data_IF_425468899227
#
_entry.id   IF_425468899227
#
_cell.length_a   1.000
_cell.length_b   1.000
_cell.length_c   1.000
_cell.angle_alpha   90.00
_cell.angle_beta   90.00
_cell.angle_gamma   90.00
#
_symmetry.space_group_name_H-M   'P 1'
#
loop_
_entity.id
_entity.type
_entity.pdbx_description
1 polymer ?
#
# COMPACT_ATOMS: atom_id res chain seq x y z
N UNK A 1 7.31 -1.01 -30.16
CA UNK A 1 6.41 0.20 -28.87
C UNK A 1 6.73 1.37 -28.49
N UNK A 2 6.07 1.78 -28.58
CA UNK A 2 5.94 3.05 -29.02
C UNK A 2 6.19 3.83 -27.07
N UNK A 3 6.99 4.88 -27.10
CA UNK A 3 7.29 5.73 -25.50
C UNK A 3 7.47 6.58 -25.93
N UNK A 4 6.94 7.30 -25.04
CA UNK A 4 6.88 8.74 -25.14
C UNK A 4 6.19 9.43 -23.91
N UNK A 5 6.83 10.72 -23.38
CA UNK A 5 7.10 11.44 -21.75
C UNK A 5 5.50 12.63 -22.15
N UNK A 6 5.01 12.68 -21.26
CA UNK A 6 4.49 14.05 -20.69
C UNK A 6 4.27 14.12 -19.43
N UNK A 7 4.28 15.83 -19.53
CA UNK A 7 4.20 16.35 -18.50
C UNK A 7 3.38 16.42 -17.08
N UNK A 8 4.07 16.25 -16.04
CA UNK A 8 2.99 16.36 -14.76
C UNK A 8 1.78 16.64 -14.88
N UNK A 9 1.73 18.15 -15.25
CA UNK A 9 0.86 19.96 -15.36
C UNK A 9 -0.71 19.21 -15.49
N UNK A 10 -1.43 19.64 -14.99
CA UNK A 10 -2.52 19.12 -14.65
C UNK A 10 -3.03 17.75 -14.59
N UNK A 11 -2.47 16.31 -14.24
CA UNK A 11 -2.86 15.49 -14.98
C UNK A 11 -2.64 14.58 -13.65
N UNK A 12 -3.20 14.30 -12.70
CA UNK A 12 -3.69 13.17 -11.34
C UNK A 12 -3.39 11.98 -11.82
N UNK A 13 -2.64 11.61 -11.26
CA UNK A 13 -2.11 9.44 -11.30
C UNK A 13 -3.55 8.73 -11.43
N UNK A 14 -4.02 8.42 -10.84
CA UNK A 14 -5.38 8.14 -11.29
C UNK A 14 -5.97 8.02 -12.27
N UNK A 15 -6.32 9.24 -12.85
CA UNK A 15 -6.99 9.60 -13.73
C UNK A 15 -6.12 9.32 -15.29
N UNK A 16 -4.67 9.22 -15.36
CA UNK A 16 -3.84 8.76 -16.27
C UNK A 16 -3.80 7.28 -16.51
N UNK A 17 -3.58 6.77 -15.22
CA UNK A 17 -3.74 4.91 -15.13
C UNK A 17 -4.50 4.57 -15.52
N UNK A 18 -5.86 5.63 -15.33
CA UNK A 18 -7.57 4.40 -15.96
C UNK A 18 -7.45 5.15 -17.14
N UNK A 19 -7.49 6.28 -17.78
CA UNK A 19 -7.53 6.39 -18.98
C UNK A 19 -6.56 6.40 -20.02
N UNK A 20 -5.38 5.95 -19.50
CA UNK A 20 -4.66 5.33 -20.69
C UNK A 20 -5.25 3.81 -21.25
N UNK A 21 -5.44 3.46 -20.35
CA UNK A 21 -5.93 2.15 -20.26
C UNK A 21 -7.42 1.99 -20.79
N UNK A 22 -8.03 2.93 -21.37
CA UNK A 22 -9.50 3.61 -22.00
C UNK A 22 -8.98 3.10 -23.29
N UNK A 23 -8.26 4.40 -23.43
CA UNK A 23 -7.88 5.12 -24.88
C UNK A 23 -6.81 3.98 -25.55
N UNK A 24 -6.15 3.52 -24.62
CA UNK A 24 -4.88 2.48 -25.52
C UNK A 24 -4.64 1.22 -25.35
N UNK A 25 -6.05 0.40 -24.26
CA UNK A 25 -5.90 -1.16 -23.92
C UNK A 25 -5.20 -1.35 -22.66
N UNK A 26 -5.32 -2.60 -22.18
CA UNK A 26 -4.63 -2.77 -21.18
C UNK A 26 -3.21 -3.04 -21.00
N UNK A 27 -2.66 -3.08 -22.34
CA UNK A 27 -1.39 -3.29 -22.39
C UNK A 27 -0.52 -1.96 -22.42
N UNK A 28 -1.20 -1.50 -22.58
CA UNK A 28 -0.83 0.22 -22.23
C UNK A 28 -0.42 0.52 -20.89
N UNK A 29 0.77 1.01 -20.35
CA UNK A 29 1.54 1.39 -19.17
C UNK A 29 1.77 2.74 -18.89
N UNK A 30 1.23 3.32 -18.03
CA UNK A 30 2.16 4.38 -17.37
C UNK A 30 2.80 4.62 -16.12
N UNK A 31 4.11 5.32 -15.86
CA UNK A 31 5.02 5.31 -14.65
C UNK A 31 4.92 7.06 -14.50
N UNK A 32 5.65 7.12 -13.23
CA UNK A 32 6.13 8.38 -13.14
C UNK A 32 7.54 8.23 -13.53
N UNK A 33 8.11 9.95 -14.06
CA UNK A 33 9.69 9.46 -14.75
C UNK A 33 9.46 11.49 -14.84
N UNK A 34 10.72 11.71 -14.19
CA UNK A 34 11.29 12.96 -14.53
C UNK A 34 12.39 13.38 -15.42
N UNK A 35 12.04 14.49 -16.28
CA UNK A 35 12.72 14.61 -17.23
C UNK A 35 13.39 15.98 -17.62
N UNK A 36 15.05 15.97 -17.77
CA UNK A 36 15.16 17.19 -17.61
C UNK A 36 14.77 18.31 -16.39
N UNK A 37 14.71 17.94 -15.21
CA UNK A 37 14.57 18.17 -14.11
C UNK A 37 12.44 18.73 -13.87
N UNK A 38 11.79 18.36 -15.03
CA UNK A 38 10.73 18.62 -14.96
C UNK A 38 9.74 16.98 -14.74
N UNK A 39 8.85 16.83 -13.87
CA UNK A 39 8.10 15.60 -13.13
C UNK A 39 7.03 15.89 -14.57
N UNK A 40 6.94 13.95 -14.39
CA UNK A 40 5.66 13.66 -15.55
C UNK A 40 5.11 12.45 -15.81
N UNK A 41 4.95 11.68 -16.47
CA UNK A 41 4.77 10.41 -16.61
C UNK A 41 5.49 9.86 -18.12
N UNK A 42 5.82 8.91 -17.60
CA UNK A 42 6.02 8.23 -19.04
C UNK A 42 5.64 6.81 -19.45
N UNK A 43 4.88 6.86 -20.60
CA UNK A 43 3.89 6.14 -21.51
C UNK A 43 4.52 5.30 -22.08
N UNK A 44 4.34 4.00 -22.16
CA UNK A 44 4.75 2.48 -22.99
C UNK A 44 3.17 1.72 -23.72
N UNK A 45 3.36 1.80 -24.77
CA UNK A 45 2.39 1.75 -25.63
C UNK A 45 2.85 0.74 -26.97
N UNK A 46 1.89 -0.53 -26.93
CA UNK A 46 2.01 -1.27 -28.17
C UNK A 46 1.51 -0.66 -29.47
N UNK A 47 0.18 0.17 -29.59
CA UNK A 47 -0.63 0.61 -30.51
C UNK A 47 0.07 2.36 -30.51
N UNK A 48 -1.05 3.16 -31.18
CA UNK A 48 -0.74 4.42 -31.30
C UNK A 48 -0.24 5.26 -29.94
N UNK A 49 0.11 6.56 -30.03
CA UNK A 49 0.23 7.12 -29.06
C UNK A 49 -1.24 8.16 -28.72
N UNK A 50 -1.16 8.38 -27.41
CA UNK A 50 -2.63 9.29 -26.90
C UNK A 50 -2.48 10.93 -28.56
N UNK A 51 -3.80 10.79 -28.60
CA UNK A 51 -3.83 12.43 -29.47
C UNK A 51 -4.49 13.31 -28.48
N UNK A 52 -3.39 14.61 -28.88
CA UNK A 52 -3.80 15.47 -27.97
C UNK A 52 -5.29 15.64 -27.50
N UNK A 53 -5.95 15.69 -27.91
CA UNK A 53 -7.86 15.70 -27.64
C UNK A 53 -7.72 14.90 -26.21
N UNK A 54 -7.25 13.31 -26.53
CA UNK A 54 -7.17 12.57 -25.47
C UNK A 54 -6.25 13.00 -24.44
N UNK A 55 -5.14 13.75 -24.19
CA UNK A 55 -4.45 14.27 -23.13
C UNK A 55 -5.48 15.46 -22.62
N UNK A 56 -6.36 16.55 -23.49
CA UNK A 56 -7.06 17.14 -22.62
C UNK A 56 -8.19 17.21 -22.18
N UNK A 57 -8.35 15.75 -22.39
CA UNK A 57 -9.36 14.82 -21.99
C UNK A 57 -9.19 14.32 -20.63
N UNK A 58 -8.02 13.82 -20.51
CA UNK A 58 -7.08 13.43 -19.19
C UNK A 58 -7.20 14.59 -18.13
N UNK A 59 -6.76 16.36 -18.68
CA UNK A 59 -6.71 17.20 -17.94
C UNK A 59 -7.31 17.44 -17.34
N UNK A 60 -8.97 17.55 -18.03
CA UNK A 60 -10.22 17.86 -17.57
C UNK A 60 -10.91 17.28 -16.19
N UNK A 61 -10.25 15.77 -16.74
CA UNK A 61 -11.06 14.48 -15.44
C UNK A 61 -10.23 14.78 -14.22
N UNK A 62 -8.99 15.22 -14.71
CA UNK A 62 -8.27 15.64 -13.26
C UNK A 62 -8.26 16.50 -12.94
N UNK A 63 -8.41 17.69 -13.07
CA UNK A 63 -9.36 18.61 -12.54
C UNK A 63 -10.53 18.61 -11.77
N UNK A 64 -11.35 17.64 -12.65
CA UNK A 64 -12.84 17.44 -12.31
C UNK A 64 -12.59 16.24 -10.57
N UNK A 65 -11.62 15.55 -10.93
CA UNK A 65 -11.13 14.83 -9.54
C UNK A 65 -10.26 15.43 -8.52
N UNK A 66 -9.59 16.66 -8.68
CA UNK A 66 -9.11 17.05 -7.76
C UNK A 66 -10.53 18.26 -6.89
N UNK A 67 -10.99 18.39 -7.83
CA UNK A 67 -12.42 19.36 -7.05
C UNK A 67 -12.92 18.50 -6.19
N UNK A 68 -13.65 17.45 -6.90
CA UNK A 68 -14.15 16.55 -6.12
C UNK A 68 -13.39 16.27 -4.64
N UNK A 69 -12.38 15.72 -4.67
CA UNK A 69 -11.38 15.69 -3.64
C UNK A 69 -11.04 16.70 -2.68
N UNK A 70 -11.29 18.34 -3.05
CA UNK A 70 -11.31 19.37 -2.49
C UNK A 70 -12.55 19.51 -1.63
N UNK A 71 -13.67 19.12 -2.45
CA UNK A 71 -15.01 19.59 -1.73
C UNK A 71 -15.02 18.32 -0.59
N UNK A 72 -14.61 17.09 -0.72
CA UNK A 72 -15.46 16.28 0.08
C UNK A 72 -13.77 16.37 1.17
N UNK A 73 -12.99 17.76 1.31
CA UNK A 73 -11.87 17.87 2.19
C UNK A 73 -12.57 19.06 3.11
N UNK A 74 -13.26 20.11 2.25
CA UNK A 74 -14.20 21.27 2.73
C UNK A 74 -15.26 20.12 3.60
N UNK A 75 -16.03 19.19 3.51
CA UNK A 75 -16.54 18.54 3.89
C UNK A 75 -16.58 18.01 5.12
N UNK A 76 -15.75 17.81 4.98
CA UNK A 76 -14.49 16.52 6.54
C UNK A 76 -14.04 17.92 7.03
N UNK A 77 -14.01 19.06 6.58
CA UNK A 77 -13.94 20.42 7.70
C UNK A 77 -14.30 20.58 9.02
N UNK A 78 -15.95 20.12 8.65
CA UNK A 78 -16.74 20.21 9.62
C UNK A 78 -16.48 19.10 10.70
N UNK A 79 -15.68 18.02 10.79
CA UNK A 79 -15.85 17.03 11.29
C UNK A 79 -14.54 16.85 12.07
N UNK A 80 -14.28 18.02 13.11
CA UNK A 80 -13.65 17.87 14.55
C UNK A 80 -14.80 16.92 15.40
N UNK A 81 -13.92 16.23 15.49
CA UNK A 81 -14.76 14.81 16.66
C UNK A 81 -15.88 13.72 16.13
N UNK A 82 -15.79 13.05 15.00
CA UNK A 82 -16.17 11.84 15.18
C UNK A 82 -14.79 10.74 15.64
N UNK A 83 -15.50 9.92 16.90
CA UNK A 83 -14.77 8.89 17.36
C UNK A 83 -14.94 8.07 16.22
N UNK A 84 -13.09 7.39 15.97
CA UNK A 84 -13.17 6.41 15.65
C UNK A 84 -14.51 5.05 15.61
N UNK A 85 -14.84 4.40 14.73
CA UNK A 85 -16.12 3.00 15.06
C UNK A 85 -15.66 2.53 15.00
N UNK A 86 -13.76 1.70 15.21
CA UNK A 86 -13.48 0.96 15.75
C UNK A 86 -12.06 1.41 16.59
N UNK A 87 -11.67 0.69 17.55
CA UNK A 87 -10.37 0.92 18.27
C UNK A 87 -9.58 0.75 17.56
N UNK A 88 -8.37 0.95 17.39
CA UNK A 88 -6.79 0.85 16.86
C UNK A 88 -6.84 -0.34 16.95
N UNK A 89 -6.37 -1.07 15.92
CA UNK A 89 -5.45 -2.22 15.84
C UNK A 89 -4.15 -2.52 16.17
N UNK A 90 -4.27 -3.09 17.32
CA UNK A 90 -2.77 -3.68 17.99
C UNK A 90 -2.03 -4.28 16.97
N UNK A 91 -0.89 -4.80 16.98
CA UNK A 91 0.22 -5.39 16.57
C UNK A 91 -0.21 -6.77 17.16
N UNK A 92 -0.69 -7.75 16.43
CA UNK A 92 -0.53 -9.12 17.43
C UNK A 92 0.51 -9.78 17.63
N UNK A 93 1.20 -10.21 18.65
CA UNK A 93 2.18 -10.98 18.85
C UNK A 93 1.90 -12.36 18.26
N UNK A 94 2.48 -12.94 17.42
CA UNK A 94 1.82 -14.23 17.08
C UNK A 94 3.31 -15.22 17.74
N UNK A 95 2.84 -15.72 18.69
CA UNK A 95 4.16 -16.39 19.59
C UNK A 95 4.20 -17.55 18.41
N UNK A 96 5.76 -17.90 18.25
CA UNK A 96 6.00 -19.38 17.89
C UNK A 96 5.92 -20.44 18.63
N UNK A 97 5.33 -21.20 18.58
CA UNK A 97 5.06 -22.36 19.74
C UNK A 97 5.97 -22.93 20.25
N UNK A 98 6.21 -22.73 21.04
CA UNK A 98 7.35 -23.14 22.25
C UNK A 98 7.11 -24.86 22.09
N UNK A 99 7.93 -25.70 21.31
CA UNK A 99 7.89 -27.09 21.24
C UNK A 99 7.91 -27.73 22.77
N UNK A 100 6.63 -28.73 22.71
CA UNK A 100 7.14 -29.01 23.91
C UNK A 100 8.18 -30.25 24.31
N UNK A 101 8.40 -29.92 24.74
CA UNK A 101 9.72 -30.91 25.30
C UNK A 101 9.06 -31.49 26.83
N UNK A 102 8.42 -32.36 26.67
CA UNK A 102 7.88 -33.47 27.72
C UNK A 102 9.43 -33.80 28.63
N UNK A 103 9.96 -33.73 29.67
CA UNK A 103 10.72 -34.14 30.41
C UNK A 103 9.91 -35.01 31.03
N UNK A 104 10.52 -36.25 30.78
CA UNK A 104 9.63 -37.40 31.36
C UNK A 104 10.72 -37.27 33.01
N UNK A 105 10.11 -37.01 33.82
CA UNK A 105 10.58 -37.40 35.40
C UNK A 105 10.18 -38.87 35.75
N UNK A 106 11.05 -40.42 35.42
CA UNK A 106 10.80 -41.24 36.18
C UNK A 106 11.25 -41.29 37.74
N UNK A 107 10.37 -41.73 38.43
CA UNK A 107 9.92 -41.91 39.58
C UNK A 107 10.62 -43.05 40.45
N UNK A 108 12.39 -42.60 40.21
CA UNK A 108 13.41 -44.37 41.29
C UNK A 108 13.47 -43.78 42.35
N UNK A 109 12.46 -44.63 43.28
CA UNK A 109 12.63 -44.85 44.88
C UNK A 109 13.92 -45.37 44.90
N UNK A 110 14.21 -45.39 45.39
CA UNK A 110 15.99 -45.83 45.92
C UNK A 110 15.90 -45.38 47.49
N UNK A 111 16.25 -46.53 48.32
CA UNK A 111 16.30 -46.73 49.88
C UNK A 111 17.55 -46.93 50.29
N UNK A 112 17.99 -46.33 51.50
CA UNK A 112 18.64 -46.92 52.05
C UNK A 112 20.24 -46.54 52.50
N UNK A 113 20.72 -46.49 53.74
CA UNK A 113 22.09 -45.81 53.84
C UNK A 113 22.31 -44.51 54.32
N UNK A 114 22.44 -43.94 55.40
CA UNK A 114 22.78 -44.93 56.61
C UNK A 114 23.93 -43.89 57.80
N UNK A 115 23.69 -44.20 58.85
CA UNK A 115 24.07 -43.01 60.19
C UNK A 115 25.11 -42.18 60.05
N UNK A 116 24.81 -41.22 61.52
CA UNK A 116 26.05 -40.90 62.27
C UNK A 116 25.73 -39.10 61.51
N UNK A 117 25.96 -38.36 62.71
CA UNK A 117 26.56 -38.07 64.14
C UNK A 117 26.32 -36.69 64.80
N UNK A 118 25.95 -36.79 65.95
CA UNK A 118 26.39 -35.68 66.74
C UNK A 118 25.19 -33.99 66.60
N UNK A 119 24.91 -33.84 67.92
CA UNK A 119 25.04 -33.34 69.04
C UNK A 119 24.14 -33.10 69.86
#
# INVERSE_FOLDING_TARGET
MNKYWIPHLDIHKKVITTELQYYLGPEATVRPFTRDGEDGFLIQTPGPCLSDEQIDDICIKSKEMWERQAASRASMGSEVKKPLKRPLHQPVVISKGSSSRRRHEDPRRDSNRGYDDRR
#
